data_IF_548136008773
#
_entry.id   IF_548136008773
#
_cell.length_a   1.000
_cell.length_b   1.000
_cell.length_c   1.000
_cell.angle_alpha   90.00
_cell.angle_beta   90.00
_cell.angle_gamma   90.00
#
_symmetry.space_group_name_H-M   'P 1'
#
loop_
_entity.id
_entity.type
_entity.pdbx_description
1 polymer ?
#
# COMPACT_ATOMS: atom_id res chain seq x y z
N UNK A 1 3.95 -2.78 1.06
CA UNK A 1 3.58 -2.72 -0.50
C UNK A 1 2.30 -2.57 -0.81
N UNK A 2 1.82 -1.97 -2.03
CA UNK A 2 0.70 -1.69 -2.49
C UNK A 2 0.49 -2.33 -3.57
N UNK A 3 -0.29 -3.07 -4.35
CA UNK A 3 -0.44 -3.76 -5.45
C UNK A 3 -1.58 -2.81 -6.38
N UNK A 4 -1.12 -2.93 -7.74
CA UNK A 4 -1.74 -2.47 -8.71
C UNK A 4 -2.33 -2.80 -9.73
N UNK A 5 -2.97 -2.69 -10.53
CA UNK A 5 -3.70 -2.98 -11.54
C UNK A 5 -4.13 -2.06 -12.70
N UNK A 6 -4.14 -2.84 -13.66
CA UNK A 6 -4.23 -0.99 -14.97
C UNK A 6 -5.83 -0.50 -15.06
N UNK A 7 -7.21 -1.78 -14.75
CA UNK A 7 -8.50 -1.60 -15.19
C UNK A 7 -9.31 -2.55 -14.48
N UNK A 8 -11.01 -2.50 -14.25
CA UNK A 8 -11.74 -3.39 -14.16
C UNK A 8 -12.33 -3.92 -15.18
N UNK A 9 -12.36 -5.29 -15.33
CA UNK A 9 -12.96 -6.13 -16.88
C UNK A 9 -12.47 -7.23 -16.07
N UNK A 10 -12.75 -8.01 -17.09
CA UNK A 10 -12.35 -9.37 -17.18
C UNK A 10 -11.00 -9.89 -17.94
N UNK A 11 -10.10 -11.08 -17.61
CA UNK A 11 -9.46 -11.88 -17.92
C UNK A 11 -9.96 -12.47 -19.41
N UNK A 12 -8.52 -12.62 -20.12
CA UNK A 12 -9.48 -13.65 -21.28
C UNK A 12 -9.91 -14.69 -21.51
N UNK A 13 -8.96 -15.16 -20.17
CA UNK A 13 -9.35 -17.51 -19.77
C UNK A 13 -8.08 -17.79 -20.81
N UNK A 14 -7.79 -19.17 -20.64
CA UNK A 14 -7.03 -20.17 -21.32
C UNK A 14 -8.36 -20.62 -21.83
N UNK A 15 -8.54 -21.10 -23.23
CA UNK A 15 -9.49 -21.52 -24.12
C UNK A 15 -9.70 -22.77 -23.72
N UNK A 16 -8.43 -23.66 -23.10
CA UNK A 16 -8.74 -25.07 -22.54
C UNK A 16 -9.22 -25.00 -21.28
N UNK A 17 -9.72 -24.35 -20.34
CA UNK A 17 -10.01 -24.39 -18.72
C UNK A 17 -11.35 -23.26 -18.38
N UNK A 18 -12.75 -23.92 -18.68
CA UNK A 18 -13.60 -23.14 -17.64
C UNK A 18 -14.14 -23.60 -16.54
N UNK A 19 -14.54 -22.03 -15.64
CA UNK A 19 -14.35 -21.21 -16.40
C UNK A 19 -13.40 -20.56 -15.62
N UNK A 20 -12.50 -20.01 -17.23
CA UNK A 20 -11.13 -19.09 -16.83
C UNK A 20 -11.56 -17.87 -17.15
N UNK A 21 -12.39 -17.28 -17.50
CA UNK A 21 -12.77 -15.68 -17.79
C UNK A 21 -13.40 -15.32 -16.17
N UNK A 22 -12.19 -14.68 -15.26
CA UNK A 22 -12.51 -14.38 -14.06
C UNK A 22 -12.27 -13.23 -14.22
N UNK A 23 -12.71 -12.21 -12.90
CA UNK A 23 -12.74 -10.69 -13.01
C UNK A 23 -11.17 -10.18 -12.86
N UNK A 24 -10.78 -9.25 -13.39
CA UNK A 24 -9.26 -8.33 -13.46
C UNK A 24 -8.82 -8.46 -11.77
N UNK A 25 -9.78 -8.14 -10.96
CA UNK A 25 -9.52 -8.14 -9.54
C UNK A 25 -9.35 -9.17 -8.98
N UNK A 26 -10.11 -10.49 -9.40
CA UNK A 26 -10.30 -11.93 -8.63
C UNK A 26 -8.44 -12.11 -9.05
N UNK A 27 -8.17 -12.13 -10.52
CA UNK A 27 -7.35 -12.82 -11.20
C UNK A 27 -5.71 -12.00 -10.17
N UNK A 28 -5.54 -10.72 -10.33
CA UNK A 28 -4.90 -9.67 -9.76
C UNK A 28 -4.41 -10.36 -7.77
N UNK A 29 -6.15 -10.22 -7.82
CA UNK A 29 -5.63 -10.67 -6.06
C UNK A 29 -5.04 -12.29 -5.96
N UNK A 30 -5.36 -13.08 -6.85
CA UNK A 30 -4.80 -14.35 -6.37
C UNK A 30 -3.29 -14.41 -6.91
N UNK A 31 -2.91 -13.32 -7.76
CA UNK A 31 -1.33 -12.82 -8.47
C UNK A 31 -1.27 -12.27 -7.03
N UNK A 32 -1.19 -11.34 -6.06
CA UNK A 32 -0.61 -10.65 -4.97
C UNK A 32 -0.39 -11.50 -4.00
N UNK A 33 -1.21 -12.21 -3.77
CA UNK A 33 -1.28 -13.44 -2.54
C UNK A 33 -0.16 -14.55 -2.95
N UNK A 34 -0.10 -14.61 -4.34
CA UNK A 34 0.84 -15.66 -4.92
C UNK A 34 2.36 -14.81 -4.33
N UNK A 35 2.62 -13.57 -4.63
CA UNK A 35 3.41 -13.02 -4.73
C UNK A 35 4.19 -12.71 -3.54
N UNK A 36 3.26 -12.62 -2.23
CA UNK A 36 3.01 -12.11 -0.70
C UNK A 36 3.66 -13.50 0.01
N UNK A 37 3.01 -14.66 -0.38
CA UNK A 37 3.56 -16.04 -0.17
C UNK A 37 4.87 -16.48 -0.45
N UNK A 38 5.47 -16.33 -1.57
CA UNK A 38 6.78 -16.80 -2.22
C UNK A 38 7.70 -15.66 -1.78
N UNK A 39 7.77 -14.56 -0.89
CA UNK A 39 8.33 -13.34 -0.78
C UNK A 39 8.52 -13.81 0.78
N UNK A 40 7.31 -13.62 1.06
CA UNK A 40 6.63 -13.61 2.79
C UNK A 40 6.62 -14.97 3.43
N UNK A 41 6.14 -16.47 2.66
CA UNK A 41 6.39 -17.40 3.45
C UNK A 41 7.74 -17.87 3.96
N UNK A 42 7.79 -19.04 4.69
CA UNK A 42 9.09 -19.43 5.09
C UNK A 42 8.92 -20.83 4.61
N UNK A 43 10.55 -20.86 4.32
CA UNK A 43 10.62 -22.11 3.69
C UNK A 43 11.42 -22.63 4.55
N UNK A 44 12.17 -24.23 4.04
CA UNK A 44 13.03 -25.60 4.74
C UNK A 44 14.42 -23.88 5.03
N UNK A 45 14.54 -23.11 3.69
CA UNK A 45 15.95 -22.36 3.72
C UNK A 45 15.84 -20.54 4.74
N UNK A 46 14.42 -20.99 4.78
CA UNK A 46 14.07 -19.96 5.75
C UNK A 46 13.00 -18.66 4.85
N UNK A 47 13.19 -17.75 5.55
CA UNK A 47 12.40 -16.30 4.96
C UNK A 47 12.92 -15.73 3.80
N UNK A 48 12.46 -14.93 3.05
CA UNK A 48 13.17 -14.05 2.24
C UNK A 48 12.96 -12.93 2.43
N UNK A 49 12.06 -12.44 2.73
CA UNK A 49 11.66 -11.25 3.35
C UNK A 49 10.21 -10.41 4.46
N UNK A 50 9.79 -10.11 5.41
CA UNK A 50 8.88 -9.95 5.85
C UNK A 50 7.98 -8.86 4.97
N UNK A 51 6.74 -9.50 4.60
CA UNK A 51 5.94 -8.54 3.79
C UNK A 51 5.39 -7.60 4.49
N UNK A 52 4.95 -6.47 4.44
CA UNK A 52 4.24 -5.61 5.07
C UNK A 52 3.26 -5.01 4.03
N UNK A 53 2.03 -5.30 4.38
CA UNK A 53 0.77 -4.91 3.24
C UNK A 53 -0.06 -4.00 4.18
N UNK A 54 0.09 -3.18 5.57
CA UNK A 54 -0.66 -2.38 5.88
C UNK A 54 -0.43 -0.94 5.72
N UNK A 55 0.46 -0.51 5.07
CA UNK A 55 0.11 0.70 3.60
C UNK A 55 -0.51 1.02 2.57
N UNK A 56 -1.39 -0.12 2.58
CA UNK A 56 -2.70 -0.24 1.38
C UNK A 56 -3.97 0.38 2.15
N UNK A 57 -4.43 1.08 0.65
CA UNK A 57 -5.86 1.54 1.23
C UNK A 57 -6.55 0.83 2.31
N UNK A 58 -7.21 1.20 3.31
CA UNK A 58 -8.05 0.71 4.09
C UNK A 58 -7.10 -0.36 4.85
N UNK A 59 -5.67 -0.23 5.00
CA UNK A 59 -5.08 -0.75 5.72
C UNK A 59 -4.80 -2.72 5.67
N UNK A 60 -5.37 -3.48 6.93
CA UNK A 60 -5.49 -4.90 6.99
C UNK A 60 -6.81 -5.02 6.54
N UNK A 61 -7.83 -4.06 6.82
CA UNK A 61 -9.22 -4.58 6.27
C UNK A 61 -9.61 -4.42 4.63
N UNK A 62 -8.60 -3.44 4.27
CA UNK A 62 -8.30 -2.95 2.60
C UNK A 62 -8.04 -4.37 1.84
N UNK A 63 -8.89 -3.82 0.41
CA UNK A 63 -8.60 -5.19 -0.17
C UNK A 63 -7.37 -5.25 -1.08
N UNK A 64 -6.35 -6.22 -0.79
CA UNK A 64 -5.26 -6.59 -1.55
C UNK A 64 -4.86 -6.08 -2.63
N UNK A 65 -5.54 -5.62 -3.46
CA UNK A 65 -4.89 -5.09 -4.67
C UNK A 65 -6.27 -4.13 -5.36
N UNK A 66 -5.68 -3.25 -6.10
CA UNK A 66 -6.38 -2.12 -6.49
C UNK A 66 -6.39 -1.32 -7.98
N UNK A 67 -7.30 -1.23 -8.55
CA UNK A 67 -7.62 -0.79 -9.94
C UNK A 67 -6.69 0.47 -10.26
N UNK A 68 -6.15 1.03 -10.65
CA UNK A 68 -5.51 2.57 -10.74
C UNK A 68 -6.54 3.22 -10.76
N UNK A 69 -7.71 3.78 -10.89
CA UNK A 69 -8.69 4.07 -10.60
C UNK A 69 -9.02 4.27 -9.24
N UNK A 70 -9.49 3.29 -8.50
CA UNK A 70 -9.88 3.32 -7.26
C UNK A 70 -8.88 3.71 -6.68
N UNK A 71 -7.54 2.95 -6.55
CA UNK A 71 -6.67 4.05 -5.64
C UNK A 71 -6.58 5.10 -5.99
N UNK A 72 -6.36 5.92 -7.03
CA UNK A 72 -6.20 6.94 -7.47
C UNK A 72 -7.74 7.60 -6.61
N UNK A 73 -8.32 7.52 -6.66
CA UNK A 73 -10.18 7.74 -5.95
C UNK A 73 -9.82 7.68 -4.42
N UNK A 74 -9.03 6.69 -3.65
CA UNK A 74 -8.61 6.08 -2.49
C UNK A 74 -8.06 7.75 -1.96
N UNK A 75 -6.75 8.27 -2.32
CA UNK A 75 -6.53 8.99 -2.11
C UNK A 75 -6.13 10.22 -2.28
N UNK A 76 -7.40 10.65 -3.21
CA UNK A 76 -8.05 12.04 -3.59
C UNK A 76 -9.34 11.82 -2.25
N UNK A 77 -9.83 11.00 -2.26
CA UNK A 77 -10.91 11.38 -1.12
C UNK A 77 -11.31 10.70 0.14
N UNK A 78 -10.54 9.88 0.41
CA UNK A 78 -10.12 9.26 1.65
C UNK A 78 -9.23 8.61 2.47
N UNK A 79 -8.27 9.30 2.09
CA UNK A 79 -6.57 8.77 2.82
C UNK A 79 -6.79 10.16 4.13
N UNK A 80 -6.17 9.63 4.97
CA UNK A 80 -5.97 10.79 5.81
C UNK A 80 -4.26 11.26 5.35
N UNK A 81 -4.11 12.20 6.35
CA UNK A 81 -2.92 12.71 5.85
C UNK A 81 -1.57 11.99 6.53
N UNK A 82 -1.23 11.37 6.95
CA UNK A 82 -0.58 10.21 7.13
C UNK A 82 -0.52 9.48 6.40
N UNK A 83 -1.22 9.04 5.76
CA UNK A 83 -1.07 7.69 4.50
C UNK A 83 -0.75 8.85 3.32
N UNK A 84 -1.02 10.06 2.61
CA UNK A 84 -0.47 10.37 1.80
C UNK A 84 1.01 11.11 2.48
N UNK A 85 1.78 11.44 3.57
CA UNK A 85 3.23 11.68 3.62
C UNK A 85 3.62 10.11 3.52
N UNK A 86 3.29 9.04 3.83
CA UNK A 86 3.88 7.72 3.55
C UNK A 86 4.30 7.90 2.04
N UNK A 87 3.53 7.98 1.02
CA UNK A 87 3.60 8.57 -0.23
C UNK A 87 4.62 9.23 -0.79
N UNK A 88 5.84 9.67 0.28
CA UNK A 88 7.24 10.74 -0.20
C UNK A 88 7.90 9.64 -0.82
N UNK A 89 7.52 8.02 0.17
CA UNK A 89 8.51 7.14 -0.34
C UNK A 89 8.25 5.97 -1.04
N UNK A 90 6.80 6.23 -1.70
CA UNK A 90 6.39 5.42 -2.67
C UNK A 90 7.33 5.49 -3.85
N UNK A 91 7.49 4.29 -4.93
CA UNK A 91 8.27 3.74 -5.83
C UNK A 91 7.97 2.69 -6.65
N UNK A 92 7.71 2.85 -7.86
CA UNK A 92 7.47 1.43 -8.67
C UNK A 92 8.33 0.48 -7.99
N UNK A 93 8.34 -0.32 -7.94
CA UNK A 93 9.57 -1.66 -7.59
C UNK A 93 9.21 -3.03 -8.72
N UNK A 94 8.20 -3.02 -9.34
CA UNK A 94 7.80 -4.75 -10.14
C UNK A 94 6.98 -4.22 -10.89
N UNK A 95 6.96 -5.22 -12.14
CA UNK A 95 5.63 -5.16 -12.80
C UNK A 95 5.72 -4.37 -14.36
N UNK A 96 4.97 -3.70 -15.05
CA UNK A 96 4.90 -3.07 -15.82
C UNK A 96 5.08 -1.28 -15.46
N UNK A 97 6.24 -0.94 -15.90
CA UNK A 97 6.70 0.55 -15.71
C UNK A 97 6.19 1.25 -16.01
N UNK A 98 5.36 1.50 -17.17
CA UNK A 98 4.88 2.34 -17.53
C UNK A 98 3.23 2.57 -16.29
N UNK A 99 2.76 1.63 -16.15
CA UNK A 99 1.71 1.90 -15.75
C UNK A 99 2.29 2.12 -13.72
N UNK A 100 3.07 2.04 -13.66
CA UNK A 100 3.90 2.12 -12.11
C UNK A 100 4.19 3.29 -11.81
N UNK A 101 4.82 3.59 -12.89
CA UNK A 101 5.80 5.09 -12.88
C UNK A 101 3.94 6.23 -12.88
N UNK A 102 3.29 6.00 -13.58
CA UNK A 102 2.50 6.69 -14.09
C UNK A 102 1.09 6.55 -12.69
N UNK A 103 0.97 5.81 -12.02
CA UNK A 103 -0.10 5.66 -10.60
C UNK A 103 0.84 6.41 -9.71
N UNK A 104 2.46 6.44 -9.49
CA UNK A 104 3.26 6.68 -8.36
C UNK A 104 3.18 8.06 -8.71
N UNK A 105 3.32 9.09 -10.14
CA UNK A 105 3.25 9.87 -10.59
C UNK A 105 2.03 10.87 -9.70
N UNK A 106 0.86 10.30 -10.20
CA UNK A 106 -0.37 11.16 -10.01
C UNK A 106 -0.68 10.65 -8.46
N UNK A 107 0.14 9.49 -7.71
CA UNK A 107 -0.10 9.51 -6.13
C UNK A 107 0.58 10.69 -5.41
N UNK A 108 1.74 11.43 -6.59
CA UNK A 108 2.67 12.08 -5.46
C UNK A 108 1.98 13.71 -5.95
N UNK A 109 1.19 13.81 -6.73
CA UNK A 109 0.42 15.22 -6.66
C UNK A 109 -0.81 15.24 -5.83
N UNK A 110 -0.73 13.98 -4.71
CA UNK A 110 -1.94 14.33 -3.61
C UNK A 110 -0.95 14.23 -2.18
N UNK A 111 0.63 14.54 -2.51
CA UNK A 111 1.36 14.40 -0.94
C UNK A 111 0.93 15.69 -0.62
N UNK A 112 0.67 17.08 -1.60
CA UNK A 112 0.28 18.24 -1.29
C UNK A 112 -1.42 18.75 -0.54
N UNK A 113 -0.98 18.89 0.98
CA UNK A 113 -2.61 19.00 1.18
C UNK A 113 -2.73 20.28 0.91
N UNK A 114 -4.12 20.66 -0.04
CA UNK A 114 -4.71 21.70 -0.22
C UNK A 114 -5.24 22.75 0.43
N UNK A 115 -4.44 22.95 2.01
CA UNK A 115 -4.97 23.35 3.12
C UNK A 115 -4.09 23.60 3.93
N UNK A 116 -4.13 24.51 4.96
CA UNK A 116 -3.05 25.45 5.82
C UNK A 116 -1.56 24.08 6.12
N UNK A 117 -0.73 25.03 5.84
CA UNK A 117 0.75 23.80 5.99
C UNK A 117 0.30 23.61 7.42
N UNK A 118 0.47 24.46 8.55
CA UNK A 118 0.28 24.50 9.76
C UNK A 118 -0.74 23.76 10.50
N UNK A 119 -1.90 23.49 9.96
CA UNK A 119 -2.70 22.43 10.25
C UNK A 119 -2.55 20.78 9.82
N UNK A 120 -1.60 20.61 8.60
CA UNK A 120 -1.16 19.43 8.70
C UNK A 120 0.05 18.99 9.53
N UNK A 121 1.05 19.99 9.74
CA UNK A 121 2.03 19.75 10.66
C UNK A 121 1.34 19.71 12.26
N UNK A 122 -0.06 20.13 12.64
CA UNK A 122 -0.62 19.88 13.66
C UNK A 122 -0.99 18.24 14.19
N UNK A 123 -1.53 18.21 12.40
CA UNK A 123 -2.00 16.31 12.56
C UNK A 123 -0.62 15.49 12.60
N UNK A 124 0.39 15.72 11.83
CA UNK A 124 1.53 15.24 11.88
C UNK A 124 2.18 15.22 13.19
N UNK A 125 1.90 16.14 13.93
CA UNK A 125 2.54 16.22 15.47
C UNK A 125 1.94 15.10 15.99
N UNK A 126 0.19 15.47 16.19
CA UNK A 126 -0.57 14.21 17.11
C UNK A 126 -0.16 13.03 16.90
N UNK A 127 -0.67 12.54 15.65
CA UNK A 127 0.14 11.57 14.71
C UNK A 127 1.65 10.74 16.08
N UNK A 128 2.40 11.78 15.37
CA UNK A 128 3.93 11.19 16.28
C UNK A 128 3.31 11.07 17.36
N UNK A 129 3.10 12.20 18.29
CA UNK A 129 2.09 12.20 19.87
C UNK A 129 1.99 10.52 20.43
N UNK A 130 0.81 9.99 19.42
CA UNK A 130 0.12 8.66 19.72
C UNK A 130 1.39 7.79 19.94
N UNK A 131 1.91 7.65 18.57
CA UNK A 131 2.85 6.84 18.22
C UNK A 131 3.78 6.47 19.15
N UNK A 132 4.62 7.65 20.08
CA UNK A 132 5.68 7.98 21.12
C UNK A 132 4.83 7.65 22.29
N UNK A 133 3.35 8.17 22.41
CA UNK A 133 3.02 7.28 23.79
C UNK A 133 2.79 5.31 23.73
N UNK A 134 2.32 5.07 22.92
CA UNK A 134 2.26 3.44 22.15
C UNK A 134 3.38 2.88 23.01
N UNK A 135 4.82 3.55 22.22
CA UNK A 135 6.03 3.04 22.06
C UNK A 135 6.44 3.57 23.78
N UNK A 136 6.26 4.23 24.61
CA UNK A 136 6.64 4.11 25.96
C UNK A 136 5.78 3.05 26.85
N UNK A 137 4.94 2.86 26.93
CA UNK A 137 3.84 1.80 27.29
C UNK A 137 4.35 0.35 27.09
N UNK A 138 5.08 0.18 25.86
CA UNK A 138 5.98 -1.49 25.75
C UNK A 138 7.24 -0.89 26.23
N UNK A 139 7.52 -0.07 27.08
CA UNK A 139 9.15 -0.06 27.75
C UNK A 139 10.15 0.14 27.14
N UNK A 140 9.87 0.77 25.93
CA UNK A 140 11.01 0.94 24.64
C UNK A 140 11.62 2.38 24.80
N UNK A 141 11.40 3.54 25.80
CA UNK A 141 11.54 4.73 25.80
C UNK A 141 13.02 5.33 25.37
N UNK A 142 13.83 4.60 25.91
CA UNK A 142 15.11 5.40 26.57
C UNK A 142 16.09 5.04 25.27
N UNK A 143 16.09 4.54 24.68
CA UNK A 143 17.23 3.61 24.06
C UNK A 143 16.98 2.89 22.47
N UNK A 144 15.95 3.46 21.41
CA UNK A 144 15.33 3.27 20.25
C UNK A 144 16.02 4.15 19.18
N UNK A 145 16.95 3.74 18.50
CA UNK A 145 17.48 4.48 17.47
C UNK A 145 16.73 4.80 16.64
N UNK A 146 15.59 4.46 16.25
CA UNK A 146 14.58 4.54 15.18
C UNK A 146 13.78 5.86 15.84
N UNK A 147 13.53 5.52 17.51
CA UNK A 147 11.67 6.33 17.77
C UNK A 147 12.25 7.36 18.77
N UNK A 148 13.47 7.51 19.34
CA UNK A 148 13.75 8.29 20.06
C UNK A 148 14.83 9.85 19.73
#
# INVERSE_FOLDING_TARGET
MIYVYSREGQTAGREDDPPSVIGNREFFSRVGEGITQRIGGISPEGQVFRVDLGLRPGGRDGELVHSQRSLLAYYRTWAHTWEKQALIKARHSAGDPSLGESVVRELKKRIDPSGSPALVALEIKEMKDRIDEELSRTGRGDLDLKLG
#
